data_IF_629665010211
#
_entry.id   IF_629665010211
#
_cell.length_a   1.000
_cell.length_b   1.000
_cell.length_c   1.000
_cell.angle_alpha   90.00
_cell.angle_beta   90.00
_cell.angle_gamma   90.00
#
_symmetry.space_group_name_H-M   'P 1'
#
loop_
_entity.id
_entity.type
_entity.pdbx_description
1 polymer ?
#
# COMPACT_ATOMS: atom_id res chain seq x y z
N UNK A 1 -9.65 -12.96 -14.49
CA UNK A 1 -9.91 -13.58 -13.49
C UNK A 1 -8.52 -12.86 -12.61
N UNK A 2 -8.75 -11.45 -12.12
CA UNK A 2 -7.19 -10.64 -11.48
C UNK A 2 -6.99 -11.22 -10.19
N UNK A 3 -7.60 -11.76 -9.44
CA UNK A 3 -7.53 -11.68 -7.89
C UNK A 3 -7.09 -13.28 -7.89
N UNK A 4 -7.72 -14.21 -8.24
CA UNK A 4 -7.44 -15.58 -8.01
C UNK A 4 -6.18 -16.47 -8.07
N UNK A 5 -5.28 -15.83 -9.22
CA UNK A 5 -3.99 -15.81 -9.12
C UNK A 5 -2.78 -15.14 -7.78
N UNK A 6 -3.12 -14.01 -7.85
CA UNK A 6 -2.39 -13.09 -7.11
C UNK A 6 -1.64 -13.56 -5.76
N UNK A 7 -2.67 -14.32 -4.99
CA UNK A 7 -1.99 -15.46 -4.14
C UNK A 7 -1.29 -16.73 -3.82
N UNK A 8 -0.92 -17.07 -5.03
CA UNK A 8 -0.07 -18.27 -5.55
C UNK A 8 1.15 -17.23 -5.67
N UNK A 9 1.50 -16.21 -6.10
CA UNK A 9 2.90 -15.35 -6.64
C UNK A 9 3.56 -14.83 -4.89
N UNK A 10 2.82 -14.85 -4.04
CA UNK A 10 3.57 -13.94 -2.83
C UNK A 10 4.93 -15.01 -2.62
N UNK A 11 4.89 -16.78 -2.55
CA UNK A 11 6.09 -17.19 -2.29
C UNK A 11 7.61 -17.06 -3.17
N UNK A 12 6.96 -16.96 -4.82
CA UNK A 12 7.35 -16.91 -5.40
C UNK A 12 8.58 -15.77 -5.24
N UNK A 13 8.08 -14.42 -5.04
CA UNK A 13 8.55 -13.28 -5.32
C UNK A 13 9.94 -13.11 -3.75
N UNK A 14 9.90 -13.97 -3.14
CA UNK A 14 11.24 -14.00 -1.58
C UNK A 14 11.94 -15.03 -2.64
N UNK A 15 11.81 -15.69 -3.09
CA UNK A 15 12.65 -16.60 -4.15
C UNK A 15 13.66 -15.92 -4.89
N UNK A 16 12.59 -14.88 -6.06
CA UNK A 16 13.33 -14.40 -7.04
C UNK A 16 13.70 -13.07 -6.43
N UNK A 17 13.54 -12.39 -5.36
CA UNK A 17 14.21 -11.29 -4.77
C UNK A 17 13.85 -10.02 -5.66
N UNK A 18 12.54 -9.68 -5.90
CA UNK A 18 11.77 -8.69 -5.48
C UNK A 18 10.53 -8.12 -4.99
N UNK A 19 10.46 -7.02 -4.74
CA UNK A 19 9.10 -6.29 -4.19
C UNK A 19 8.28 -6.02 -5.19
N UNK A 20 7.00 -5.78 -4.86
CA UNK A 20 6.01 -4.97 -5.54
C UNK A 20 5.76 -3.76 -4.67
N UNK A 21 5.66 -2.56 -5.57
CA UNK A 21 5.25 -1.57 -5.03
C UNK A 21 3.83 -1.15 -5.03
N UNK A 22 3.09 -0.57 -3.66
CA UNK A 22 2.15 -0.56 -3.41
C UNK A 22 1.23 0.81 -3.17
N UNK A 23 0.81 1.17 -3.88
CA UNK A 23 0.16 2.54 -4.59
C UNK A 23 -0.94 3.08 -3.94
N UNK A 24 -0.93 3.90 -3.52
CA UNK A 24 -1.96 5.07 -2.40
C UNK A 24 -2.62 5.58 -3.92
N UNK A 25 -3.94 5.61 -3.94
CA UNK A 25 -5.05 5.87 -4.53
C UNK A 25 -6.48 6.33 -3.99
N UNK A 26 -6.74 7.82 -4.57
CA UNK A 26 -7.72 8.36 -3.87
C UNK A 26 -8.70 9.23 -4.76
N UNK A 27 -8.58 8.62 -6.17
CA UNK A 27 -9.46 9.00 -7.25
C UNK A 27 -9.33 7.78 -8.53
N UNK A 28 -10.37 7.96 -9.19
CA UNK A 28 -9.90 7.50 -10.13
C UNK A 28 -9.13 7.51 -11.31
N UNK A 29 -8.43 8.68 -11.50
CA UNK A 29 -7.14 9.67 -12.08
C UNK A 29 -6.22 8.88 -11.29
N UNK A 30 -5.89 8.80 -10.35
CA UNK A 30 -4.80 8.12 -9.23
C UNK A 30 -4.68 6.69 -9.74
N UNK A 31 -5.79 5.80 -9.72
CA UNK A 31 -5.96 4.61 -10.22
C UNK A 31 -5.85 4.56 -11.45
N UNK A 32 -5.96 5.11 -12.25
CA UNK A 32 -5.62 4.92 -13.96
C UNK A 32 -3.99 4.95 -14.13
N UNK A 33 -3.61 6.22 -13.09
CA UNK A 33 -1.89 6.24 -13.17
C UNK A 33 -1.54 5.44 -12.61
N UNK A 34 -1.71 4.53 -11.30
CA UNK A 34 -1.59 3.33 -11.25
C UNK A 34 -1.27 1.96 -11.77
N UNK A 35 -2.00 2.04 -12.95
CA UNK A 35 -2.39 1.02 -13.78
C UNK A 35 -1.45 1.34 -14.86
N UNK A 36 -1.74 2.55 -15.38
CA UNK A 36 -0.57 2.94 -16.46
C UNK A 36 0.72 2.41 -15.95
N UNK A 37 0.98 3.06 -14.90
CA UNK A 37 2.90 2.58 -14.32
C UNK A 37 2.88 1.64 -14.60
N UNK A 38 2.25 0.52 -13.96
CA UNK A 38 2.33 -0.68 -13.93
C UNK A 38 2.47 -1.18 -15.14
N UNK A 39 1.65 -1.41 -15.97
CA UNK A 39 1.92 -1.44 -17.87
C UNK A 39 2.95 -1.24 -17.60
N UNK A 40 3.19 -0.19 -18.05
CA UNK A 40 4.59 0.69 -18.48
C UNK A 40 5.99 -0.09 -17.68
N UNK A 41 5.81 -0.36 -16.68
CA UNK A 41 7.32 -1.01 -16.22
C UNK A 41 6.97 -2.41 -16.43
N UNK A 42 5.85 -2.91 -17.47
CA UNK A 42 5.67 -4.95 -17.38
C UNK A 42 5.33 -5.42 -15.84
N UNK A 43 5.32 -4.71 -15.21
CA UNK A 43 4.80 -4.97 -13.17
C UNK A 43 3.32 -5.58 -13.26
N UNK A 44 3.44 -6.30 -12.12
CA UNK A 44 2.24 -6.74 -11.73
C UNK A 44 2.72 -5.56 -10.34
N UNK A 45 1.16 -5.29 -9.66
CA UNK A 45 1.60 -4.28 -8.50
C UNK A 45 0.18 -3.73 -7.77
N UNK A 46 0.46 -3.41 -6.60
CA UNK A 46 -0.62 -3.20 -5.44
C UNK A 46 -1.30 -2.18 -5.40
N UNK A 47 -2.54 -1.73 -5.08
CA UNK A 47 -3.40 -0.51 -5.41
C UNK A 47 -3.71 -0.42 -4.01
N UNK A 48 -3.68 0.51 -3.26
CA UNK A 48 -3.66 0.45 -1.84
C UNK A 48 -4.82 1.60 -1.25
N UNK A 49 -5.66 1.47 -0.57
CA UNK A 49 -6.25 2.59 -0.31
C UNK A 49 -6.62 3.57 0.89
N UNK A 50 -6.37 4.22 1.82
CA UNK A 50 -5.95 4.69 3.34
C UNK A 50 -7.28 4.74 3.14
N UNK A 51 -7.74 4.94 5.06
CA UNK A 51 -9.15 5.44 5.66
C UNK A 51 -9.33 6.81 5.15
N UNK A 52 -8.03 7.84 5.04
CA UNK A 52 -8.51 9.27 4.48
C UNK A 52 -8.82 9.27 3.13
N UNK A 53 -8.28 8.46 2.12
CA UNK A 53 -8.14 8.09 0.72
C UNK A 53 -9.74 7.95 0.33
N UNK A 54 -10.38 6.66 1.13
CA UNK A 54 -11.59 6.28 1.23
C UNK A 54 -12.44 7.50 1.98
N UNK A 55 -12.01 7.88 3.25
CA UNK A 55 -13.41 8.73 3.02
C UNK A 55 -13.59 10.02 2.21
N UNK A 56 -11.99 10.51 1.20
CA UNK A 56 -12.67 11.78 0.79
C UNK A 56 -12.77 11.00 -0.46
N UNK A 57 -12.53 9.78 -1.30
CA UNK A 57 -13.42 9.35 -2.24
C UNK A 57 -14.86 9.00 -2.24
N UNK A 58 -15.48 9.14 -1.25
CA UNK A 58 -16.98 8.97 -0.91
C UNK A 58 -17.30 10.50 -1.44
N UNK A 59 -16.95 11.30 -1.60
CA UNK A 59 -17.37 12.86 -1.31
C UNK A 59 -17.31 13.22 -0.43
N UNK A 60 -17.25 15.11 -0.07
CA UNK A 60 -17.05 15.40 1.02
C UNK A 60 -18.52 16.01 1.65
N UNK A 61 -19.48 15.81 0.84
CA UNK A 61 -20.94 15.36 2.00
C UNK A 61 -21.28 14.59 2.44
N UNK A 62 -21.14 13.54 2.12
CA UNK A 62 -21.23 11.76 2.34
C UNK A 62 -20.08 10.99 3.27
N UNK A 63 -18.68 11.52 3.21
CA UNK A 63 -17.41 11.02 4.12
C UNK A 63 -17.74 9.81 4.87
N UNK A 64 -18.01 8.63 3.93
CA UNK A 64 -17.97 7.36 4.58
C UNK A 64 -17.19 6.32 3.82
N UNK A 65 -16.14 5.90 4.59
CA UNK A 65 -14.82 5.31 4.17
C UNK A 65 -15.27 4.06 3.73
N UNK A 66 -16.48 3.29 3.82
CA UNK A 66 -16.66 1.90 3.20
C UNK A 66 -17.50 2.37 1.64
N UNK A 67 -18.05 3.25 1.95
CA UNK A 67 -18.66 3.58 0.45
C UNK A 67 -17.41 4.19 -0.47
N UNK A 68 -16.39 4.73 -0.04
CA UNK A 68 -15.48 5.21 -1.16
C UNK A 68 -14.36 3.75 -1.55
N UNK A 69 -14.49 3.30 -0.74
CA UNK A 69 -13.63 2.20 -0.46
C UNK A 69 -14.08 1.16 -1.85
N UNK A 70 -15.34 0.85 -1.16
CA UNK A 70 -16.47 0.16 -2.14
C UNK A 70 -16.43 0.70 -3.89
N UNK A 71 -16.81 2.05 -4.04
CA UNK A 71 -16.47 2.96 -5.36
C UNK A 71 -15.25 2.43 -5.56
N UNK A 72 -14.03 2.55 -5.51
CA UNK A 72 -12.81 2.59 -5.89
C UNK A 72 -13.05 1.22 -6.08
N UNK A 73 -12.89 0.22 -5.50
CA UNK A 73 -12.66 -0.87 -5.74
C UNK A 73 -13.19 -1.67 -6.59
N UNK A 74 -14.97 -1.80 -6.84
CA UNK A 74 -15.21 -1.83 -8.36
C UNK A 74 -15.13 -1.08 -9.16
N UNK A 75 -14.83 -0.14 -9.29
CA UNK A 75 -13.99 0.62 -10.70
C UNK A 75 -13.00 0.03 -11.17
N UNK A 76 -11.58 -0.11 -9.92
CA UNK A 76 -10.64 -1.29 -10.51
C UNK A 76 -10.80 -2.36 -10.65
N UNK A 77 -12.19 -3.16 -9.91
CA UNK A 77 -12.50 -4.51 -11.11
C UNK A 77 -13.21 -4.35 -12.39
N UNK A 78 -13.64 -3.32 -12.81
CA UNK A 78 -14.15 -3.06 -14.38
C UNK A 78 -13.17 -2.49 -14.91
N UNK A 79 -11.78 -1.42 -14.60
CA UNK A 79 -10.84 -0.92 -15.47
C UNK A 79 -9.79 -2.16 -15.71
N UNK A 80 -9.45 -2.45 -14.13
CA UNK A 80 -7.99 -3.27 -14.88
C UNK A 80 -8.16 -4.29 -15.26
N UNK A 81 -9.08 -5.31 -15.85
CA UNK A 81 -9.75 -6.27 -16.91
C UNK A 81 -8.51 -5.72 -18.20
N UNK A 82 -8.96 -4.46 -18.71
CA UNK A 82 -8.45 -3.90 -19.44
C UNK A 82 -6.86 -3.90 -19.89
N UNK A 83 -6.05 -4.06 -18.86
CA UNK A 83 -4.50 -3.94 -18.46
C UNK A 83 -3.87 -5.11 -18.65
N UNK A 84 -2.80 -5.49 -19.07
CA UNK A 84 -1.87 -6.73 -19.51
C UNK A 84 -1.05 -7.26 -18.26
N UNK A 85 -1.90 -6.70 -17.03
CA UNK A 85 -0.94 -6.92 -15.60
C UNK A 85 -2.04 -7.55 -14.29
N UNK A 86 -1.86 -7.68 -13.72
CA UNK A 86 -2.62 -8.51 -12.41
C UNK A 86 -2.19 -6.96 -11.30
N UNK A 87 -3.17 -6.82 -10.90
CA UNK A 87 -3.66 -6.14 -9.54
C UNK A 87 -4.17 -6.46 -8.70
N UNK A 88 -3.45 -5.85 -7.20
CA UNK A 88 -4.09 -6.42 -5.86
C UNK A 88 -4.84 -5.35 -5.39
N UNK A 89 -5.95 -5.65 -4.76
CA UNK A 89 -6.63 -4.27 -4.32
C UNK A 89 -6.20 -4.62 -2.64
N UNK A 90 -5.67 -3.22 -1.71
CA UNK A 90 -5.52 -3.77 -0.23
C UNK A 90 -5.43 -2.28 0.34
N UNK A 91 -6.28 -2.39 1.62
CA UNK A 91 -6.78 -1.46 2.33
C UNK A 91 -5.59 -0.88 3.33
N UNK A 92 -5.24 0.12 2.95
CA UNK A 92 -3.74 0.55 3.92
C UNK A 92 -4.17 1.38 5.50
N UNK A 93 -3.55 1.47 6.47
CA UNK A 93 -3.91 2.23 7.40
C UNK A 93 -4.76 2.04 8.16
N UNK A 94 -5.34 1.33 9.21
CA UNK A 94 -6.63 1.08 10.08
C UNK A 94 -6.94 0.73 11.31
N UNK A 95 -6.46 2.13 12.46
CA UNK A 95 -6.25 2.06 13.39
C UNK A 95 -7.29 1.65 14.34
N UNK A 96 -7.30 0.96 15.31
CA UNK A 96 -8.42 0.67 16.27
C UNK A 96 -9.70 0.97 16.43
N UNK A 97 -9.99 2.31 16.15
CA UNK A 97 -10.82 3.49 16.41
C UNK A 97 -11.32 2.91 15.36
N UNK A 98 -11.13 3.11 14.08
CA UNK A 98 -11.54 2.78 12.75
C UNK A 98 -12.36 1.29 12.00
N UNK A 99 -11.78 0.41 13.20
CA UNK A 99 -12.04 -0.61 12.35
C UNK A 99 -13.30 -1.39 12.33
N UNK A 100 -14.17 -0.66 13.21
CA UNK A 100 -15.87 -1.14 12.82
C UNK A 100 -16.33 -0.41 11.48
N UNK A 101 -15.64 1.10 11.44
CA UNK A 101 -15.88 1.71 10.34
C UNK A 101 -15.47 1.83 9.36
N UNK A 102 -14.36 0.80 8.83
CA UNK A 102 -13.26 0.52 7.54
C UNK A 102 -13.51 -1.01 7.60
N UNK A 103 -12.28 -1.59 8.30
CA UNK A 103 -11.93 -2.81 7.66
C UNK A 103 -13.20 -4.03 8.10
N UNK A 104 -13.63 -4.33 9.05
CA UNK A 104 -14.90 -5.00 10.04
C UNK A 104 -15.66 -5.39 8.24
N UNK A 105 -16.08 -3.64 7.97
CA UNK A 105 -17.69 -4.03 7.10
C UNK A 105 -16.82 -4.56 5.94
N UNK A 106 -15.72 -4.17 5.15
CA UNK A 106 -15.03 -4.60 4.02
C UNK A 106 -14.86 -6.03 4.04
N UNK A 107 -14.38 -6.63 5.16
CA UNK A 107 -14.07 -8.12 5.45
C UNK A 107 -15.89 -8.85 4.86
N UNK A 108 -16.50 -8.22 5.71
CA UNK A 108 -17.83 -8.72 5.38
C UNK A 108 -18.42 -8.76 4.24
N UNK A 109 -18.18 -7.52 3.69
CA UNK A 109 -18.44 -7.98 2.38
C UNK A 109 -17.73 -8.43 1.10
N UNK A 110 -16.71 -8.70 1.29
CA UNK A 110 -15.81 -10.01 0.39
C UNK A 110 -15.99 -11.11 1.42
N UNK A 111 -16.39 -11.31 2.44
CA UNK A 111 -16.76 -13.29 2.43
C UNK A 111 -18.65 -13.30 2.07
N UNK A 112 -19.53 -12.41 2.00
CA UNK A 112 -20.91 -12.23 1.13
C UNK A 112 -20.46 -12.55 -0.59
N UNK A 113 -19.40 -12.06 -0.71
CA UNK A 113 -19.09 -12.26 -2.17
C UNK A 113 -18.51 -13.59 -2.52
N UNK A 114 -17.59 -13.95 -1.61
CA UNK A 114 -17.00 -15.49 -1.23
C UNK A 114 -18.24 -16.34 -1.33
N UNK A 115 -18.97 -16.26 -0.38
CA UNK A 115 -20.13 -17.34 -0.46
C UNK A 115 -21.02 -17.70 -1.45
N UNK A 116 -21.28 -16.43 -2.15
CA UNK A 116 -21.94 -16.48 -3.68
C UNK A 116 -20.96 -16.65 -4.87
N UNK A 117 -19.72 -17.13 -4.44
CA UNK A 117 -18.70 -17.78 -5.98
C UNK A 117 -18.21 -17.38 -6.24
N UNK A 118 -18.26 -15.49 -5.55
CA UNK A 118 -17.51 -14.56 -6.40
C UNK A 118 -15.92 -14.02 -5.73
N UNK A 119 -15.23 -13.92 -6.42
CA UNK A 119 -14.36 -13.35 -5.76
C UNK A 119 -14.19 -12.20 -4.64
N UNK A 120 -13.25 -12.05 -3.61
CA UNK A 120 -13.37 -11.04 -2.80
C UNK A 120 -13.63 -9.91 -3.37
N UNK A 121 -14.02 -8.78 -2.91
CA UNK A 121 -13.44 -7.17 -2.86
C UNK A 121 -12.34 -6.64 -2.94
N UNK A 122 -11.55 -7.17 -1.91
CA UNK A 122 -10.29 -6.84 -2.07
C UNK A 122 -9.21 -8.07 -2.13
N UNK A 123 -7.93 -8.03 -1.58
CA UNK A 123 -7.17 -9.08 -1.52
C UNK A 123 -6.97 -9.11 -0.03
N UNK A 124 -6.74 -7.96 0.18
CA UNK A 124 -5.81 -8.01 1.72
C UNK A 124 -6.44 -6.36 2.37
N UNK A 125 -6.41 -6.68 3.76
CA UNK A 125 -6.38 -5.96 4.81
C UNK A 125 -5.60 -4.97 5.64
N UNK A 126 -5.33 -4.23 6.07
CA UNK A 126 -4.14 -3.98 6.97
C UNK A 126 -4.94 -3.12 8.03
N UNK A 127 -4.37 -3.98 9.46
CA UNK A 127 -4.01 -3.55 10.37
C UNK A 127 -3.03 -2.96 11.12
N UNK A 128 -3.93 -1.82 11.70
CA UNK A 128 -2.69 -0.95 12.13
C UNK A 128 -2.92 -0.91 13.84
N UNK A 129 -2.01 -2.08 14.17
CA UNK A 129 -1.58 -2.07 15.72
C UNK A 129 -0.78 -1.13 16.55
N UNK A 130 0.19 0.04 15.50
CA UNK A 130 1.60 0.40 16.33
C UNK A 130 1.29 1.28 17.19
N UNK A 131 0.07 1.31 17.53
CA UNK A 131 -0.23 2.72 18.31
C UNK A 131 -0.77 1.71 19.64
N UNK A 132 -0.83 0.81 19.66
CA UNK A 132 -1.06 -0.48 21.25
C UNK A 132 -0.17 -0.98 21.47
N UNK A 133 -0.36 -1.97 22.63
CA UNK A 133 0.76 -2.77 23.39
C UNK A 133 0.94 -4.06 22.53
N UNK A 134 1.99 -4.81 22.01
CA UNK A 134 1.74 -5.56 21.49
C UNK A 134 1.10 -6.87 21.55
N UNK A 135 0.92 -7.35 22.68
CA UNK A 135 -0.14 -8.30 23.25
C UNK A 135 -1.33 -8.09 22.91
N UNK A 136 -1.89 -6.57 23.33
CA UNK A 136 -3.35 -6.44 22.64
C UNK A 136 -3.20 -6.36 20.93
N UNK A 137 -2.49 -5.40 20.21
CA UNK A 137 -1.92 -5.97 18.86
C UNK A 137 -2.10 -7.36 18.47
N UNK A 138 -1.94 -8.68 18.89
CA UNK A 138 -1.55 -9.42 18.27
C UNK A 138 -2.97 -10.34 18.68
N UNK A 139 -3.49 -10.02 19.79
CA UNK A 139 -5.00 -10.28 20.00
C UNK A 139 -6.16 -10.25 19.15
N UNK A 140 -5.96 -9.18 18.54
CA UNK A 140 -6.79 -8.21 17.48
C UNK A 140 -6.42 -9.07 16.35
N UNK A 141 -4.77 -9.15 15.79
CA UNK A 141 -4.68 -9.81 14.89
C UNK A 141 -4.70 -11.12 14.36
N UNK A 142 -5.12 -11.88 15.33
CA UNK A 142 -5.11 -13.68 15.50
C UNK A 142 -7.21 -13.23 14.82
N UNK A 143 -7.48 -12.34 15.36
CA UNK A 143 -9.22 -12.69 15.45
C UNK A 143 -9.48 -11.51 14.17
N UNK A 144 -8.84 -10.97 13.52
CA UNK A 144 -8.89 -10.67 12.37
C UNK A 144 -8.26 -11.45 11.57
N UNK A 145 -7.25 -12.23 11.53
CA UNK A 145 -6.60 -13.24 10.53
C UNK A 145 -7.76 -14.67 10.49
N UNK A 146 -7.96 -14.43 11.69
CA UNK A 146 -9.11 -15.58 11.41
C UNK A 146 -10.69 -15.62 10.28
N UNK A 147 -10.55 -14.29 10.60
CA UNK A 147 -11.84 -13.66 9.68
C UNK A 147 -11.26 -13.40 8.23
N UNK A 148 -10.52 -13.30 8.06
CA UNK A 148 -9.79 -13.01 6.72
C UNK A 148 -9.43 -14.03 6.21
N UNK A 149 -9.22 -15.29 6.37
CA UNK A 149 -8.57 -16.37 5.90
C UNK A 149 -10.53 -16.98 5.87
N UNK A 150 -11.13 -16.95 6.37
CA UNK A 150 -12.85 -17.14 5.66
C UNK A 150 -12.95 -16.55 4.47
N UNK A 151 -12.67 -15.28 4.68
CA UNK A 151 -12.99 -14.54 3.05
C UNK A 151 -11.88 -14.45 2.01
N UNK A 152 -11.22 -15.58 2.02
CA UNK A 152 -9.80 -15.33 1.32
C UNK A 152 -9.10 -14.30 1.15
N UNK A 153 -8.99 -14.05 2.15
CA UNK A 153 -8.28 -12.67 2.50
C UNK A 153 -6.70 -12.27 2.85
N UNK A 154 -5.95 -11.71 2.82
CA UNK A 154 -4.32 -11.38 3.50
C UNK A 154 -4.76 -10.76 4.40
N UNK A 155 -4.15 -11.13 5.58
CA UNK A 155 -4.25 -9.39 6.62
C UNK A 155 -2.57 -9.13 6.86
N UNK A 156 -2.60 -7.87 6.68
CA UNK A 156 -1.49 -7.16 6.98
C UNK A 156 -1.59 -6.67 8.31
N UNK A 157 -0.62 -7.11 9.24
CA UNK A 157 -0.22 -6.56 10.46
C UNK A 157 0.83 -5.38 10.66
N UNK A 158 1.30 -4.69 11.64
CA UNK A 158 2.54 -3.88 11.78
C UNK A 158 2.47 -3.89 13.44
N UNK A 159 3.69 -4.41 13.45
CA UNK A 159 4.55 -4.75 14.33
C UNK A 159 5.69 -3.99 14.85
N UNK A 160 5.44 -3.33 15.91
CA UNK A 160 6.60 -1.72 16.04
C UNK A 160 5.40 -0.10 15.86
N UNK A 161 6.49 0.93 15.84
CA UNK A 161 5.93 2.21 15.24
C UNK A 161 6.51 2.89 14.42
N UNK A 162 6.18 3.09 13.28
CA UNK A 162 6.50 3.90 12.56
C UNK A 162 6.12 5.59 12.26
N UNK A 163 7.49 6.60 12.63
CA UNK A 163 7.28 7.31 12.78
C UNK A 163 6.76 8.42 12.13
N UNK A 164 6.82 10.34 12.13
CA UNK A 164 6.34 11.28 10.78
C UNK A 164 4.52 11.34 10.69
N UNK A 165 3.99 11.79 9.65
CA UNK A 165 2.50 11.66 9.51
C UNK A 165 2.36 11.42 8.54
N UNK A 166 0.93 10.29 8.82
CA UNK A 166 0.36 9.78 7.90
C UNK A 166 -1.12 9.93 8.22
N UNK A 167 -2.15 10.33 7.42
CA UNK A 167 -3.93 10.67 7.26
C UNK A 167 -4.18 11.71 8.78
N UNK A 168 -3.05 12.52 8.73
CA UNK A 168 -3.03 13.08 9.88
C UNK A 168 -2.81 12.88 11.39
N UNK A 169 -2.66 11.98 11.33
CA UNK A 169 -1.85 10.85 12.35
C UNK A 169 -0.31 11.06 12.50
N UNK A 170 0.37 11.41 14.03
CA UNK A 170 1.84 12.29 13.51
C UNK A 170 2.50 11.16 15.10
N UNK A 171 2.93 10.40 14.46
CA UNK A 171 4.05 9.19 15.56
C UNK A 171 5.78 9.68 15.69
N UNK A 172 5.75 9.53 16.80
CA UNK A 172 6.89 10.11 17.72
C UNK A 172 8.26 9.34 16.76
N UNK A 173 9.61 10.24 16.58
CA UNK A 173 10.56 9.50 16.72
C UNK A 173 11.38 8.98 17.59
N UNK A 174 11.31 7.46 17.98
CA UNK A 174 11.96 7.46 19.40
C UNK A 174 12.31 5.51 19.27
N UNK A 175 12.67 4.85 20.35
CA UNK A 175 12.97 3.73 20.15
C UNK A 175 12.07 2.58 20.02
N UNK A 176 10.85 3.00 20.04
CA UNK A 176 9.92 2.23 19.10
C UNK A 176 9.51 2.14 17.80
N UNK A 177 10.44 2.63 16.56
CA UNK A 177 10.85 2.55 15.32
C UNK A 177 11.58 1.55 15.03
N UNK A 178 11.96 0.31 16.10
CA UNK A 178 12.54 -0.95 15.92
C UNK A 178 12.31 -1.71 16.63
N UNK A 179 11.36 -2.57 15.93
CA UNK A 179 10.94 -3.90 16.25
C UNK A 179 12.03 -4.90 16.76
N UNK A 180 12.12 -5.53 17.56
CA UNK A 180 12.63 -6.40 18.39
C UNK A 180 12.86 -8.02 18.26
N UNK A 181 13.87 -8.28 18.01
CA UNK A 181 13.92 -10.25 17.99
C UNK A 181 12.53 -10.52 18.50
N UNK A 182 12.08 -10.41 19.99
CA UNK A 182 10.89 -10.96 20.59
C UNK A 182 10.11 -10.57 20.65
N UNK A 183 9.35 -9.38 19.55
CA UNK A 183 8.43 -8.96 19.01
C UNK A 183 8.12 -10.04 17.85
N UNK A 184 9.30 -10.02 17.28
CA UNK A 184 9.10 -11.16 15.58
C UNK A 184 8.68 -12.22 16.26
N UNK A 185 9.08 -12.94 17.29
CA UNK A 185 8.94 -14.51 17.88
C UNK A 185 7.38 -14.48 18.59
N UNK A 186 7.06 -13.40 19.47
CA UNK A 186 6.06 -13.57 19.57
C UNK A 186 5.08 -13.16 18.28
N UNK A 187 5.06 -12.57 17.54
CA UNK A 187 4.36 -12.64 16.48
C UNK A 187 3.82 -13.78 16.11
N UNK A 188 5.14 -15.09 15.66
CA UNK A 188 4.88 -16.20 15.29
C UNK A 188 4.33 -17.10 16.09
N UNK A 189 4.10 -17.06 17.58
CA UNK A 189 4.04 -17.68 18.35
C UNK A 189 2.38 -17.49 18.55
N UNK A 190 1.63 -16.36 18.56
CA UNK A 190 0.67 -15.78 18.39
C UNK A 190 -0.22 -16.59 16.73
N UNK A 191 0.44 -15.95 15.91
CA UNK A 191 -0.48 -16.02 14.38
C UNK A 191 0.36 -17.33 13.45
N UNK A 192 1.00 -18.11 14.12
CA UNK A 192 1.38 -18.92 12.94
C UNK A 192 2.45 -18.96 12.04
N UNK A 193 2.86 -19.76 11.18
CA UNK A 193 3.26 -19.88 10.36
C UNK A 193 2.74 -19.70 8.74
N UNK A 194 1.03 -19.41 9.08
CA UNK A 194 -0.07 -19.47 7.95
C UNK A 194 -0.70 -20.43 8.11
N UNK A 195 -0.97 -20.98 9.04
CA UNK A 195 -1.95 -22.34 9.80
C UNK A 195 -3.41 -22.06 10.15
N UNK A 196 -3.39 -20.49 10.55
CA UNK A 196 -4.79 -19.79 10.98
C UNK A 196 -5.05 -18.72 9.85
N UNK A 197 -4.11 -18.63 8.55
CA UNK A 197 -4.34 -18.05 7.57
C UNK A 197 -3.21 -16.96 7.16
N UNK A 198 -3.49 -16.93 5.75
CA UNK A 198 -2.36 -15.98 5.10
C UNK A 198 -2.31 -14.26 5.97
N UNK A 199 -0.81 -14.30 6.20
CA UNK A 199 -0.46 -12.81 6.64
C UNK A 199 0.59 -12.27 6.08
N UNK A 200 0.71 -10.78 6.28
CA UNK A 200 2.11 -10.28 5.77
C UNK A 200 2.45 -9.05 7.09
N UNK A 201 3.99 -8.83 7.33
CA UNK A 201 4.01 -8.09 8.63
C UNK A 201 4.95 -7.34 8.07
N UNK A 202 4.73 -6.05 8.57
CA UNK A 202 5.18 -4.94 8.75
C UNK A 202 6.19 -4.98 9.70
N UNK A 203 7.69 -4.79 9.97
CA UNK A 203 8.46 -4.96 11.01
C UNK A 203 9.08 -3.64 10.86
N UNK A 204 9.19 -2.49 11.67
CA UNK A 204 10.01 -1.37 11.65
C UNK A 204 11.38 -1.44 11.96
N UNK A 205 12.00 -0.97 11.08
CA UNK A 205 13.41 -0.69 10.87
C UNK A 205 14.27 0.89 11.08
N UNK A 206 13.47 1.43 11.82
CA UNK A 206 13.30 3.08 11.80
C UNK A 206 12.42 3.99 10.51
N UNK A 207 11.62 3.45 10.20
CA UNK A 207 10.40 4.05 9.56
C UNK A 207 9.43 4.93 9.47
N UNK A 208 9.83 6.46 8.58
CA UNK A 208 9.20 7.40 8.87
C UNK A 208 7.96 7.93 7.47
N UNK A 209 7.10 8.07 7.74
CA UNK A 209 5.95 8.39 7.12
C UNK A 209 6.32 9.82 6.60
N UNK A 210 5.87 10.52 5.19
CA UNK A 210 6.24 11.73 4.34
C UNK A 210 7.50 12.08 4.37
N UNK A 211 7.39 13.87 4.03
CA UNK A 211 8.73 13.88 3.31
C UNK A 211 9.30 14.81 4.27
N UNK A 212 10.78 14.21 4.30
CA UNK A 212 11.76 14.22 5.93
C UNK A 212 13.10 14.46 5.18
N UNK A 213 14.08 15.40 5.36
CA UNK A 213 15.63 15.40 4.56
C UNK A 213 16.18 13.89 4.93
N UNK A 214 17.54 13.99 4.30
CA UNK A 214 18.22 12.73 4.00
C UNK A 214 18.72 12.87 5.15
N UNK A 215 18.95 11.57 5.95
CA UNK A 215 19.82 11.78 7.15
C UNK A 215 19.38 12.53 8.63
N UNK A 216 17.69 12.27 8.39
CA UNK A 216 17.22 13.03 9.64
C UNK A 216 16.35 11.80 11.06
N UNK A 217 16.56 10.57 9.94
CA UNK A 217 15.96 9.25 10.23
C UNK A 217 16.75 8.06 9.39
N UNK A 218 17.00 7.06 10.62
CA UNK A 218 18.17 6.48 10.01
C UNK A 218 17.58 4.69 10.32
N UNK A 219 17.69 4.85 8.73
CA UNK A 219 16.93 2.88 8.34
C UNK A 219 18.18 2.01 8.72
N UNK A 220 17.81 0.93 9.43
CA UNK A 220 18.55 -0.17 9.92
C UNK A 220 18.17 -1.26 9.20
N UNK A 221 17.65 -1.84 8.10
CA UNK A 221 17.21 -2.77 7.28
C UNK A 221 17.73 -4.32 7.56
N UNK A 222 19.14 -4.02 8.58
CA UNK A 222 19.80 -5.70 9.34
C UNK A 222 18.76 -6.12 10.57
N UNK A 223 18.13 -5.29 10.87
CA UNK A 223 17.07 -5.62 12.15
C UNK A 223 16.20 -6.73 11.00
N UNK A 224 15.66 -6.63 9.91
CA UNK A 224 15.09 -7.30 9.23
C UNK A 224 15.27 -8.63 9.08
N UNK A 225 16.80 -8.59 8.85
CA UNK A 225 17.82 -10.35 8.46
C UNK A 225 17.57 -10.63 10.18
N UNK A 226 17.77 -10.34 10.83
CA UNK A 226 18.24 -10.33 12.67
C UNK A 226 16.83 -11.31 12.91
N UNK A 227 15.77 -10.47 12.80
CA UNK A 227 14.41 -11.14 13.26
C UNK A 227 14.05 -12.19 12.55
N UNK A 228 14.49 -12.61 10.77
CA UNK A 228 14.57 -13.43 10.15
C UNK A 228 14.73 -14.77 10.27
N UNK A 229 16.60 -14.13 10.72
CA UNK A 229 17.43 -15.30 11.08
C UNK A 229 16.92 -15.65 12.36
N UNK A 230 16.70 -15.18 12.84
CA UNK A 230 16.82 -15.64 14.79
C UNK A 230 15.20 -16.71 14.83
N UNK A 231 14.09 -15.92 14.36
CA UNK A 231 13.32 -16.68 14.12
C UNK A 231 12.85 -17.67 13.07
N UNK A 232 13.47 -17.71 11.91
CA UNK A 232 14.31 -18.99 11.44
C UNK A 232 14.62 -20.00 12.17
N UNK A 233 15.48 -20.03 12.56
CA UNK A 233 16.41 -20.73 13.47
C UNK A 233 15.04 -21.74 14.43
N UNK A 234 14.41 -21.12 14.91
CA UNK A 234 13.15 -21.23 15.95
C UNK A 234 12.30 -22.33 15.01
N UNK A 235 12.06 -21.81 14.34
CA UNK A 235 11.02 -21.97 13.13
C UNK A 235 10.81 -23.36 12.17
N UNK A 236 12.53 -23.31 11.90
CA UNK A 236 13.37 -24.18 10.27
C UNK A 236 12.62 -23.61 9.50
N UNK A 237 12.15 -21.89 9.41
CA UNK A 237 12.05 -21.64 8.22
C UNK A 237 13.00 -20.60 8.03
N UNK A 238 13.88 -20.75 6.29
CA UNK A 238 14.84 -19.59 6.43
C UNK A 238 14.14 -17.50 6.53
N UNK A 239 13.05 -18.34 5.76
CA UNK A 239 12.29 -16.49 5.87
C UNK A 239 10.91 -16.51 6.82
N UNK A 240 10.90 -16.62 7.72
CA UNK A 240 9.17 -17.23 8.40
C UNK A 240 8.33 -15.89 7.77
N UNK A 241 8.84 -14.99 7.62
CA UNK A 241 7.88 -13.46 7.64
C UNK A 241 7.90 -13.00 5.83
N UNK A 242 6.82 -13.21 5.33
CA UNK A 242 6.27 -11.91 4.19
C UNK A 242 6.40 -10.41 5.09
N UNK A 243 7.56 -9.74 4.28
CA UNK A 243 7.83 -8.59 4.70
C UNK A 243 6.94 -7.46 4.24
N UNK A 244 6.86 -6.07 5.11
CA UNK A 244 6.42 -5.22 4.34
C UNK A 244 7.18 -3.73 4.94
N UNK A 245 7.51 -2.99 3.89
CA UNK A 245 8.62 -1.78 4.28
C UNK A 245 7.67 -0.41 4.01
N UNK A 246 7.00 -0.12 5.12
CA UNK A 246 6.36 1.47 5.33
C UNK A 246 7.51 2.33 5.16
N UNK A 247 6.88 3.93 5.20
CA UNK A 247 7.48 4.73 4.78
C UNK A 247 8.65 4.75 3.97
N UNK A 248 8.75 4.26 2.64
CA UNK A 248 9.88 3.94 1.75
C UNK A 248 10.53 5.67 1.61
N UNK A 249 9.01 6.43 1.48
CA UNK A 249 10.29 7.68 0.41
C UNK A 249 11.31 8.44 1.16
N UNK A 250 12.02 8.68 0.58
CA UNK A 250 13.14 9.17 0.76
C UNK A 250 14.31 8.29 1.43
N UNK A 251 13.89 6.59 1.12
CA UNK A 251 15.08 5.58 1.01
C UNK A 251 16.08 5.67 0.18
N UNK A 252 17.20 5.50 0.33
CA UNK A 252 18.40 5.42 -0.71
C UNK A 252 17.90 3.79 -1.19
N UNK A 253 17.95 3.72 -2.66
CA UNK A 253 18.58 2.87 -3.74
C UNK A 253 19.09 1.22 -2.98
N UNK A 254 20.02 1.39 -1.72
CA UNK A 254 20.89 0.55 -1.12
C UNK A 254 19.49 -0.19 0.36
N UNK A 255 19.44 0.69 0.86
CA UNK A 255 18.62 0.44 1.66
C UNK A 255 17.19 -0.27 1.13
N UNK A 256 16.70 0.05 0.36
CA UNK A 256 15.76 -0.97 -0.64
C UNK A 256 16.32 -2.10 -0.99
N UNK A 257 17.14 -2.29 -1.83
CA UNK A 257 17.90 -3.62 -2.52
C UNK A 257 17.61 -4.53 -0.77
N UNK A 258 18.62 -4.21 -0.22
CA UNK A 258 18.92 -4.52 1.38
C UNK A 258 17.80 -5.30 2.28
N UNK A 259 16.57 -4.04 2.21
CA UNK A 259 15.41 -4.80 3.07
C UNK A 259 14.55 -5.79 2.05
N UNK A 260 14.66 -5.54 0.77
CA UNK A 260 14.08 -7.00 -0.37
C UNK A 260 14.89 -7.74 -0.30
N UNK A 261 16.06 -7.83 0.27
CA UNK A 261 17.20 -9.06 0.47
C UNK A 261 16.62 -9.72 1.33
N UNK A 262 16.41 -9.29 2.46
CA UNK A 262 15.64 -9.32 3.59
C UNK A 262 14.39 -10.07 3.77
N UNK A 263 13.64 -10.08 2.79
CA UNK A 263 12.57 -11.07 2.46
C UNK A 263 10.98 -9.89 2.20
N UNK A 264 11.58 -8.64 2.33
CA UNK A 264 10.68 -6.82 2.08
C UNK A 264 9.83 -7.81 0.24
N UNK A 265 8.66 -7.72 0.47
CA UNK A 265 7.63 -8.25 -0.32
C UNK A 265 6.92 -7.27 -1.21
N UNK A 266 6.59 -6.21 -0.21
CA UNK A 266 5.62 -5.07 -0.54
C UNK A 266 6.23 -3.65 -0.06
N UNK A 267 6.19 -2.80 -0.73
CA UNK A 267 7.02 -1.46 -0.22
C UNK A 267 5.89 -0.68 -0.67
N UNK A 268 5.22 0.22 0.42
CA UNK A 268 4.15 1.31 0.43
C UNK A 268 4.82 2.35 -0.08
N UNK A 269 4.32 3.20 -1.39
CA UNK A 269 4.93 4.34 -2.36
C UNK A 269 3.44 5.40 -1.98
N UNK A 270 3.28 6.69 -0.91
CA UNK A 270 2.05 7.60 -0.85
C UNK A 270 2.77 8.60 -1.29
N UNK A 271 3.53 9.54 -0.47
CA UNK A 271 3.78 10.79 -0.65
C UNK A 271 4.57 11.41 -2.17
N UNK A 272 5.63 10.21 -2.38
CA UNK A 272 6.41 11.05 -3.83
C UNK A 272 5.34 10.80 -4.92
N UNK A 273 4.43 9.74 -4.82
CA UNK A 273 3.32 9.50 -6.18
C UNK A 273 2.40 10.48 -6.06
N UNK A 274 1.95 11.42 -4.61
CA UNK A 274 1.10 12.33 -4.57
C UNK A 274 1.86 13.63 -5.25
N UNK A 275 3.01 13.54 -4.97
CA UNK A 275 3.53 15.27 -6.08
C UNK A 275 3.87 14.78 -7.08
N UNK A 276 4.15 13.76 -7.85
CA UNK A 276 4.08 13.37 -8.94
C UNK A 276 3.13 13.62 -9.69
N UNK A 277 2.02 13.19 -9.03
CA UNK A 277 0.63 13.70 -9.93
C UNK A 277 0.76 15.34 -9.51
N UNK A 278 0.70 15.65 -8.49
CA UNK A 278 0.51 17.04 -8.31
C UNK A 278 1.29 17.52 -9.35
N UNK A 279 2.80 17.94 -9.24
CA UNK A 279 3.23 18.67 -9.92
C UNK A 279 3.43 19.52 -11.04
N UNK A 280 2.52 17.99 -12.17
CA UNK A 280 2.29 18.45 -13.32
C UNK A 280 1.13 19.04 -13.53
N UNK A 281 0.04 18.94 -12.75
CA UNK A 281 -0.58 20.23 -12.63
C UNK A 281 -0.47 21.42 -12.09
N UNK A 282 0.25 21.63 -11.61
CA UNK A 282 0.64 23.15 -10.92
C UNK A 282 1.89 23.88 -12.38
N UNK A 283 2.57 23.26 -12.67
CA UNK A 283 3.14 23.43 -14.26
C UNK A 283 2.50 24.07 -15.08
N UNK A 284 0.71 22.93 -15.66
CA UNK A 284 0.17 23.38 -16.50
C UNK A 284 -0.85 24.58 -15.87
N UNK A 285 -0.95 24.85 -14.83
CA UNK A 285 -1.72 26.27 -14.09
C UNK A 285 -1.02 26.95 -14.67
N UNK A 286 0.57 27.19 -14.18
CA UNK A 286 1.11 28.33 -13.94
C UNK A 286 1.65 28.57 -15.62
N UNK A 287 1.98 28.05 -16.74
CA UNK A 287 1.99 28.07 -18.16
C UNK A 287 0.86 28.04 -18.73
N UNK A 288 0.01 28.21 -18.02
CA UNK A 288 -1.71 28.70 -19.05
C UNK A 288 -2.18 29.51 -18.74
N UNK A 289 -1.83 30.39 -17.45
CA UNK A 289 -2.25 31.30 -16.50
C UNK A 289 -3.79 32.24 -17.12
N UNK A 290 -2.92 32.60 -18.51
CA UNK A 290 -4.32 33.67 -19.23
C UNK A 290 -5.81 33.11 -19.27
N UNK A 291 -4.92 31.54 -19.85
CA UNK A 291 -6.11 30.89 -20.77
C UNK A 291 -6.94 29.85 -19.28
N UNK A 292 -6.85 30.04 -18.30
CA UNK A 292 -6.87 29.31 -16.97
C UNK A 292 -8.01 30.36 -16.48
N UNK A 293 -7.95 31.88 -16.06
CA UNK A 293 -8.27 32.70 -15.74
C UNK A 293 -9.42 33.47 -16.64
N UNK A 294 -10.98 34.17 -16.22
CA UNK A 294 -11.79 35.27 -16.85
C UNK A 294 -11.34 36.18 -16.22
N UNK A 295 -10.56 37.40 -16.55
CA UNK A 295 -10.54 38.72 -15.95
C UNK A 295 -10.92 39.56 -17.05
N UNK A 296 -11.75 40.39 -15.89
CA UNK A 296 -12.36 41.92 -16.69
C UNK A 296 -14.14 41.17 -17.77
N UNK A 297 -14.26 40.12 -17.69
CA UNK A 297 -15.39 39.75 -18.62
C UNK A 297 -14.90 39.06 -20.14
N UNK A 298 -13.66 38.87 -19.95
CA UNK A 298 -13.02 38.09 -21.10
C UNK A 298 -13.24 36.19 -20.33
N UNK A 299 -12.73 35.58 -21.70
CA UNK A 299 -13.73 34.47 -21.90
C UNK A 299 -12.03 33.50 -21.60
N UNK A 300 -12.15 32.63 -20.39
CA UNK A 300 -10.43 31.62 -20.50
C UNK A 300 -11.17 30.65 -21.76
N UNK A 301 -9.83 30.43 -22.43
CA UNK A 301 -9.22 28.64 -23.03
C UNK A 301 -10.04 27.51 -22.55
N UNK A 302 -11.44 27.17 -22.50
CA UNK A 302 -12.06 26.07 -22.60
C UNK A 302 -10.51 24.75 -22.17
N UNK A 303 -9.87 24.52 -23.30
CA UNK A 303 -8.73 23.43 -23.48
C UNK A 303 -7.77 23.55 -22.32
N UNK A 304 -7.62 24.74 -21.66
CA UNK A 304 -6.50 24.86 -20.83
C UNK A 304 -7.26 24.51 -19.29
N UNK A 305 -8.70 24.96 -19.00
CA UNK A 305 -9.17 24.86 -17.76
C UNK A 305 -9.97 23.13 -17.90
N UNK A 306 -10.14 22.37 -19.00
CA UNK A 306 -10.75 20.89 -18.48
C UNK A 306 -10.15 20.50 -17.95
N UNK A 307 -10.56 19.79 -17.23
CA UNK A 307 -9.85 18.96 -16.11
C UNK A 307 -9.23 17.91 -16.83
N UNK A 308 -9.87 17.21 -18.03
CA UNK A 308 -8.67 16.18 -18.93
C UNK A 308 -7.55 16.59 -19.35
N UNK A 309 -7.58 18.17 -19.28
CA UNK A 309 -5.85 18.11 -20.09
C UNK A 309 -5.03 18.42 -18.87
N UNK A 310 -5.20 18.53 -17.45
CA UNK A 310 -4.39 18.43 -16.83
C UNK A 310 -4.34 17.51 -16.15
N UNK A 311 -5.53 16.93 -15.92
CA UNK A 311 -5.39 15.59 -15.59
C UNK A 311 -4.53 14.36 -16.16
N UNK A 312 -4.85 14.35 -17.26
CA UNK A 312 -3.78 13.82 -18.27
C UNK A 312 -2.41 14.10 -17.88
N UNK A 313 -1.74 14.87 -17.44
CA UNK A 313 -0.44 15.23 -17.48
C UNK A 313 -0.29 15.01 -16.37
N UNK A 314 -1.46 14.73 -15.29
CA UNK A 314 -1.10 14.60 -13.39
C UNK A 314 -0.98 12.66 -13.26
N UNK A 315 -1.62 11.95 -14.83
CA UNK A 315 -1.56 10.68 -14.68
C UNK A 315 -0.11 10.48 -15.00
N UNK A 316 0.52 11.19 -16.11
CA UNK A 316 1.46 10.65 -16.82
C UNK A 316 2.60 10.50 -16.03
N UNK A 317 2.26 11.72 -14.88
CA UNK A 317 3.51 11.99 -13.70
C UNK A 317 3.82 10.95 -12.88
N UNK A 318 2.72 10.69 -12.36
CA UNK A 318 2.61 9.78 -11.16
C UNK A 318 3.05 8.23 -12.30
N UNK A 319 2.43 7.83 -12.96
CA UNK A 319 2.22 6.34 -13.86
C UNK A 319 4.27 6.60 -14.17
N UNK A 320 4.51 7.87 -14.42
CA UNK A 320 6.09 7.83 -14.48
C UNK A 320 7.03 7.33 -13.20
N UNK A 321 6.85 7.60 -12.01
CA UNK A 321 7.14 7.69 -10.82
C UNK A 321 6.82 5.92 -10.24
N UNK A 322 6.20 5.71 -10.86
CA UNK A 322 5.40 4.08 -10.32
C UNK A 322 6.44 3.40 -11.17
N UNK A 323 6.55 3.23 -12.31
CA UNK A 323 7.89 3.00 -13.18
C UNK A 323 9.26 2.53 -12.66
N UNK A 324 9.63 4.02 -12.12
CA UNK A 324 10.87 4.13 -11.49
C UNK A 324 10.69 3.17 -9.82
N UNK A 325 9.73 3.01 -9.20
CA UNK A 325 9.44 2.32 -8.36
C UNK A 325 9.40 1.16 -8.45
N UNK A 326 9.02 0.05 -9.54
CA UNK A 326 9.05 -1.11 -10.15
C UNK A 326 10.32 -1.29 -10.15
N UNK A 327 10.91 -0.29 -10.87
CA UNK A 327 12.50 -0.38 -11.13
C UNK A 327 13.54 -0.60 -9.76
N UNK A 328 13.59 0.58 -8.97
CA UNK A 328 13.76 0.65 -7.84
C UNK A 328 13.91 -1.09 -6.61
N UNK A 329 12.53 -2.07 -6.84
CA UNK A 329 11.97 -3.06 -6.16
C UNK A 329 11.79 -4.00 -6.62
N UNK A 330 12.70 -4.27 -8.57
CA UNK A 330 13.30 -5.24 -9.31
C UNK A 330 12.18 -5.77 -9.25
N UNK A 331 10.90 -5.15 -9.56
CA UNK A 331 9.67 -6.14 -10.32
C UNK A 331 9.21 -5.44 -11.53
N UNK A 332 10.46 -4.51 -12.45
CA UNK A 332 9.93 -4.07 -13.23
C UNK A 332 10.57 -5.19 -14.70
N UNK A 333 9.57 -5.78 -15.12
CA UNK A 333 9.35 -6.99 -16.38
C UNK A 333 9.11 -8.18 -15.59
N UNK A 334 8.31 -8.33 -14.27
CA UNK A 334 8.31 -9.60 -13.92
C UNK A 334 6.43 -9.77 -13.76
N UNK A 335 6.20 -9.33 -14.56
CA UNK A 335 4.17 -9.69 -14.89
C UNK A 335 3.93 -11.42 -15.30
N UNK A 336 3.44 -11.54 -14.51
CA UNK A 336 2.93 -13.09 -15.04
C UNK A 336 1.68 -13.20 -15.60
N UNK A 337 0.89 -11.63 -16.20
CA UNK A 337 0.60 -11.93 -17.59
C UNK A 337 0.64 -11.29 -18.69
N UNK A 338 2.05 -11.07 -18.92
CA UNK A 338 2.58 -10.51 -19.86
C UNK A 338 3.04 -12.01 -21.08
#
# INVERSE_FOLDING_TARGET
CLLSRGLGDVYKRQEQGFAYPAINVTSSQTLNAALQGFTEAGSDGIVQISTGGAEYTSGQTVKDMVTGAVALAEYAHVVAKNYPINVALHTDHCQKEKLDKYVNPLIAISQERVDKGQDPLFNSHMWDGSAIEVEENLQIAEELLLRTAKAKLILEIEVGAVGGEEDGVTGEINEKLYTTVADGMRTLEVLGLGEKGRYTTALTFGNVHGAYKPGYVKLRPGILKEIQDECGKKYGKEKPFDLVFHGGSGSTAQEIADAVSYGVIKMNIDTDTQYAFSRPVVEHMFKNYDGMLKIDGEVGNKKMYDPRSWGKKAEAGMAARIVEACEQLGSKGTSVSA
#
